data_IF_023588523498
#
_entry.id   IF_023588523498
#
_cell.length_a   1.000
_cell.length_b   1.000
_cell.length_c   1.000
_cell.angle_alpha   90.00
_cell.angle_beta   90.00
_cell.angle_gamma   90.00
#
_symmetry.space_group_name_H-M   'P 1'
#
loop_
_entity.id
_entity.type
_entity.pdbx_description
1 polymer ?
#
# COMPACT_ATOMS: atom_id res chain seq x y z
N UNK A 1 2.47 0.99 1.50
CA UNK A 1 1.18 1.61 2.04
C UNK A 1 1.01 2.58 1.12
N UNK A 2 0.51 2.64 -0.13
CA UNK A 2 -0.08 3.27 -1.14
C UNK A 2 -1.30 3.46 -0.81
N UNK A 3 -1.85 5.09 -1.26
CA UNK A 3 -3.94 4.96 -0.66
C UNK A 3 -4.02 4.46 -1.97
N UNK A 4 -5.23 3.79 -1.51
CA UNK A 4 -5.87 2.81 -2.26
C UNK A 4 -7.81 3.43 -3.12
N UNK A 5 -7.67 4.18 -3.57
CA UNK A 5 -9.44 3.99 -4.48
C UNK A 5 -9.75 2.76 -4.81
N UNK A 6 -10.70 2.20 -4.39
CA UNK A 6 -11.71 1.04 -4.68
C UNK A 6 -12.46 1.26 -6.05
N UNK A 7 -13.41 2.26 -6.16
CA UNK A 7 -14.46 2.55 -6.31
C UNK A 7 -15.19 2.31 -5.66
N UNK A 8 -17.08 2.31 -5.62
CA UNK A 8 -18.08 1.86 -5.61
C UNK A 8 -18.08 0.52 -5.89
N UNK A 9 -18.90 -0.14 -5.08
CA UNK A 9 -19.03 -1.83 -4.69
C UNK A 9 -19.45 -2.95 -6.43
N UNK A 10 -19.19 -3.01 -7.00
CA UNK A 10 -19.88 -3.41 -8.63
C UNK A 10 -21.17 -4.53 -8.48
N UNK A 11 -21.12 -4.79 -7.61
CA UNK A 11 -22.49 -5.10 -6.72
C UNK A 11 -22.74 -5.73 -5.43
N UNK A 12 -24.07 -5.89 -5.03
CA UNK A 12 -23.90 -6.69 -3.45
C UNK A 12 -23.36 -8.11 -3.48
N UNK A 13 -22.65 -8.71 -2.19
CA UNK A 13 -22.20 -9.37 -1.98
C UNK A 13 -22.80 -10.13 -0.47
N UNK A 14 -23.42 -11.79 -1.25
CA UNK A 14 -23.85 -12.57 -0.43
C UNK A 14 -23.02 -13.17 0.44
N UNK A 15 -21.81 -13.73 0.45
CA UNK A 15 -20.30 -14.19 0.84
C UNK A 15 -18.91 -12.83 -0.25
N UNK A 16 -18.36 -12.66 1.33
CA UNK A 16 -16.94 -11.68 0.80
C UNK A 16 -16.42 -12.30 -0.61
N UNK A 17 -16.05 -13.49 -0.36
CA UNK A 17 -14.92 -13.98 -1.28
C UNK A 17 -15.70 -13.95 -2.89
N UNK A 18 -16.80 -13.72 -3.04
CA UNK A 18 -17.46 -12.82 -4.44
C UNK A 18 -17.13 -12.07 -4.59
N UNK A 19 -16.06 -11.10 -3.62
CA UNK A 19 -15.52 -9.64 -3.92
C UNK A 19 -14.12 -9.84 -4.70
N UNK A 20 -13.57 -11.02 -4.46
CA UNK A 20 -11.70 -11.43 -4.56
C UNK A 20 -11.36 -10.26 -5.78
N UNK A 21 -12.38 -11.31 -7.45
CA UNK A 21 -11.66 -10.81 -8.32
C UNK A 21 -11.79 -8.93 -8.52
N UNK A 22 -13.27 -8.85 -7.79
CA UNK A 22 -13.83 -7.68 -8.35
C UNK A 22 -12.36 -6.68 -7.51
N UNK A 23 -11.91 -6.70 -6.06
CA UNK A 23 -11.23 -6.16 -5.78
C UNK A 23 -9.73 -6.08 -6.87
N UNK A 24 -9.47 -7.06 -7.06
CA UNK A 24 -8.32 -7.93 -8.25
C UNK A 24 -8.25 -6.57 -9.24
N UNK A 25 -9.18 -6.54 -9.95
CA UNK A 25 -9.61 -5.75 -10.70
C UNK A 25 -9.45 -4.24 -10.54
N UNK A 26 -10.08 -3.78 -9.53
CA UNK A 26 -10.19 -2.45 -8.90
C UNK A 26 -8.88 -2.25 -8.27
N UNK A 27 -8.00 -2.44 -7.73
CA UNK A 27 -6.65 -2.27 -7.44
C UNK A 27 -5.53 -3.05 -7.26
N UNK A 28 -5.54 -3.68 -8.13
CA UNK A 28 -4.72 -5.23 -8.66
C UNK A 28 -4.21 -6.13 -7.69
N UNK A 29 -3.42 -7.08 -8.09
CA UNK A 29 -2.91 -7.88 -7.48
C UNK A 29 -1.73 -7.84 -6.40
N UNK A 30 -2.15 -7.03 -5.38
CA UNK A 30 -1.28 -6.16 -4.40
C UNK A 30 -1.55 -6.16 -2.71
N UNK A 31 -1.52 -6.53 -2.00
CA UNK A 31 -1.08 -6.51 -0.83
C UNK A 31 -1.45 -4.92 -0.14
N UNK A 32 -2.79 -4.41 0.02
CA UNK A 32 -2.89 -3.38 0.42
C UNK A 32 -1.90 -2.66 1.40
N UNK A 33 -1.75 -3.46 2.34
CA UNK A 33 -0.65 -2.84 3.80
C UNK A 33 1.29 -2.83 2.80
N UNK A 34 1.60 -4.24 2.72
CA UNK A 34 3.30 -4.15 1.98
C UNK A 34 3.32 -3.85 0.90
N UNK A 35 2.26 -3.81 -0.32
CA UNK A 35 2.10 -3.86 -1.36
C UNK A 35 2.85 -5.05 -2.23
N UNK A 36 3.31 -5.67 -1.42
CA UNK A 36 3.86 -7.28 -2.46
C UNK A 36 2.71 -8.15 -2.96
N UNK A 37 3.27 -8.44 -4.48
CA UNK A 37 2.63 -9.15 -5.26
C UNK A 37 1.88 -10.39 -4.41
N UNK A 38 0.58 -10.30 -4.74
CA UNK A 38 -0.27 -11.42 -4.72
C UNK A 38 -0.90 -12.20 -5.09
N UNK A 39 -1.02 -12.42 -6.82
CA UNK A 39 -1.52 -12.97 -8.11
C UNK A 39 -1.73 -14.25 -7.46
N UNK A 40 -1.27 -15.01 -7.00
CA UNK A 40 -1.64 -16.40 -6.80
C UNK A 40 -2.36 -16.94 -5.38
N UNK A 41 -2.58 -16.02 -4.47
CA UNK A 41 -3.11 -16.05 -2.96
C UNK A 41 -3.35 -15.06 -2.49
N UNK A 42 -4.37 -14.15 -2.78
CA UNK A 42 -4.79 -13.33 -2.33
C UNK A 42 -5.83 -13.55 -1.50
N UNK A 43 -5.83 -12.76 0.00
CA UNK A 43 -6.59 -12.94 0.97
C UNK A 43 -7.41 -11.53 0.92
N UNK A 44 -9.07 -11.83 0.87
CA UNK A 44 -9.86 -10.52 1.55
C UNK A 44 -9.47 -10.23 3.07
N UNK A 45 -9.30 -9.04 3.09
CA UNK A 45 -8.98 -7.96 4.56
C UNK A 45 -10.09 -7.39 4.94
N UNK A 46 -10.60 -7.78 5.98
CA UNK A 46 -12.08 -6.94 6.46
C UNK A 46 -11.17 -6.12 7.57
N UNK A 47 -11.27 -5.03 6.82
CA UNK A 47 -10.82 -3.31 7.73
C UNK A 47 -11.30 -4.02 9.60
N UNK A 48 -12.71 -3.50 9.35
CA UNK A 48 -13.36 -4.30 10.81
C UNK A 48 -13.38 -5.59 10.88
N UNK A 49 -12.80 -5.97 11.48
CA UNK A 49 -12.84 -7.95 11.89
C UNK A 49 -14.26 -8.59 12.10
N UNK A 50 -14.44 -9.39 10.92
CA UNK A 50 -16.07 -9.78 11.06
C UNK A 50 -16.40 -10.56 12.13
N UNK A 51 -15.45 -11.28 12.98
CA UNK A 51 -15.65 -11.88 14.03
C UNK A 51 -16.28 -11.08 15.66
N UNK A 52 -15.93 -9.60 14.91
CA UNK A 52 -16.09 -8.48 15.93
C UNK A 52 -17.57 -7.49 15.14
N UNK A 53 -17.55 -7.52 13.93
CA UNK A 53 -18.49 -6.69 13.19
C UNK A 53 -18.82 -7.72 11.97
N UNK A 54 -20.09 -8.11 12.10
CA UNK A 54 -20.80 -9.68 11.84
C UNK A 54 -21.74 -8.94 10.30
N UNK A 55 -22.31 -7.42 10.24
CA UNK A 55 -23.19 -6.94 9.94
C UNK A 55 -22.04 -5.92 8.63
N UNK A 56 -20.79 -6.08 8.82
CA UNK A 56 -20.17 -5.74 8.21
C UNK A 56 -18.85 -6.74 7.26
N UNK A 57 -19.89 -7.91 7.46
CA UNK A 57 -18.74 -9.33 6.90
C UNK A 57 -19.02 -9.29 5.37
N UNK A 58 -20.25 -8.67 4.79
CA UNK A 58 -20.26 -8.66 3.28
C UNK A 58 -20.52 -6.94 2.54
N UNK A 59 -19.54 -6.27 3.13
CA UNK A 59 -19.54 -4.68 3.27
C UNK A 59 -18.39 -4.31 2.06
N UNK A 60 -18.05 -4.05 1.00
CA UNK A 60 -17.24 -3.30 0.25
C UNK A 60 -16.38 -2.57 0.66
N UNK A 61 -16.82 -1.65 1.03
CA UNK A 61 -16.13 -0.34 1.87
C UNK A 61 -15.04 -0.90 3.05
N UNK A 62 -15.46 -2.39 3.71
CA UNK A 62 -15.07 -3.07 4.74
C UNK A 62 -14.05 -4.37 3.78
N UNK A 63 -13.61 -3.81 2.57
CA UNK A 63 -12.95 -4.74 1.99
C UNK A 63 -11.24 -4.51 1.48
N UNK A 64 -9.90 -4.97 1.67
CA UNK A 64 -9.30 -4.64 0.88
C UNK A 64 -8.54 -6.13 0.48
N UNK A 65 -7.42 -6.23 -0.10
CA UNK A 65 -6.75 -7.09 -0.72
C UNK A 65 -5.88 -7.08 0.25
N UNK A 66 -4.68 -8.25 1.46
CA UNK A 66 -3.69 -8.41 1.78
C UNK A 66 -3.18 -9.67 1.85
N UNK A 67 -1.67 -9.85 1.70
CA UNK A 67 -1.05 -10.60 1.88
C UNK A 67 -0.97 -12.03 3.16
N UNK A 68 -1.18 -12.96 3.00
CA UNK A 68 -1.34 -14.01 3.75
C UNK A 68 -0.43 -13.55 5.35
N UNK A 69 0.64 -12.84 5.62
CA UNK A 69 1.30 -12.29 6.63
C UNK A 69 0.68 -11.19 6.99
N UNK A 70 0.38 -10.48 6.27
CA UNK A 70 -0.48 -8.98 7.23
C UNK A 70 -1.57 -9.30 7.57
N UNK A 71 -2.71 -10.36 6.92
CA UNK A 71 -3.73 -10.59 7.25
C UNK A 71 -3.41 -11.32 8.98
N UNK A 72 -2.51 -11.96 8.48
CA UNK A 72 -2.67 -13.04 10.10
C UNK A 72 -1.91 -12.05 11.27
N UNK A 73 -1.08 -10.99 10.79
CA UNK A 73 -0.72 -9.97 12.05
C UNK A 73 -1.90 -9.32 12.54
N UNK A 74 -2.40 -8.92 11.36
CA UNK A 74 -3.73 -7.24 12.11
C UNK A 74 -4.64 -9.03 12.82
N UNK A 75 -4.88 -10.20 11.90
CA UNK A 75 -6.30 -10.41 12.78
C UNK A 75 -7.14 -10.10 12.51
N UNK A 76 -8.11 -10.29 14.06
CA UNK A 76 -8.89 -9.65 14.58
C UNK A 76 -8.36 -8.65 15.79
N UNK A 77 -7.18 -8.35 16.02
CA UNK A 77 -6.27 -7.48 16.59
C UNK A 77 -6.63 -6.09 16.66
N UNK A 78 -7.27 -5.32 15.87
CA UNK A 78 -8.24 -3.92 16.80
C UNK A 78 -10.02 -4.70 16.67
N UNK A 79 -10.79 -3.09 16.65
CA UNK A 79 -12.15 -3.31 16.81
C UNK A 79 -12.66 -2.82 16.19
N UNK A 80 -12.39 -1.68 15.69
CA UNK A 80 -12.93 -0.95 14.01
C UNK A 80 -11.58 -0.30 13.56
N UNK A 81 -12.10 0.76 12.91
CA UNK A 81 -11.03 1.55 12.34
C UNK A 81 -10.33 2.32 13.25
N UNK A 82 -11.21 3.17 14.05
CA UNK A 82 -10.70 3.98 14.86
C UNK A 82 -9.19 3.74 15.90
N UNK A 83 -8.11 4.85 15.61
CA UNK A 83 -7.14 4.70 16.26
C UNK A 83 -6.10 3.87 15.36
N UNK A 84 -6.32 4.42 14.19
CA UNK A 84 -5.70 3.23 12.67
C UNK A 84 -5.90 4.17 11.61
N UNK A 85 -4.78 4.38 10.67
CA UNK A 85 -4.37 4.71 9.19
C UNK A 85 -4.62 3.54 8.22
N UNK A 86 -5.88 3.51 7.88
CA UNK A 86 -6.02 2.33 7.10
C UNK A 86 -6.06 3.04 5.19
N UNK A 87 -5.14 2.35 4.49
CA UNK A 87 -4.89 2.98 3.38
C UNK A 87 -6.04 3.27 1.83
N UNK A 88 -7.54 2.64 3.02
CA UNK A 88 -8.50 3.37 1.73
C UNK A 88 -9.53 4.06 2.88
N UNK A 89 -9.26 4.58 3.26
CA UNK A 89 -9.69 6.23 3.91
C UNK A 89 -8.79 7.01 4.04
N UNK A 90 -7.29 7.02 4.52
CA UNK A 90 -6.30 8.16 4.69
C UNK A 90 -5.28 8.05 3.37
N UNK A 91 -5.08 9.28 3.45
CA UNK A 91 -3.13 9.32 3.14
C UNK A 91 -1.98 8.67 3.17
N UNK A 92 -1.69 7.63 2.71
CA UNK A 92 -1.02 6.56 3.39
C UNK A 92 0.57 7.09 2.68
N UNK A 93 0.09 7.60 1.80
CA UNK A 93 1.71 8.33 1.13
C UNK A 93 1.84 9.64 1.56
N UNK A 94 1.09 10.29 2.44
CA UNK A 94 2.15 11.59 3.51
C UNK A 94 2.38 10.46 4.84
N UNK A 95 1.34 9.67 5.32
CA UNK A 95 1.77 9.19 6.80
C UNK A 95 3.32 8.01 6.26
N UNK A 96 3.54 7.83 5.49
CA UNK A 96 5.11 6.97 5.41
C UNK A 96 5.98 7.82 4.75
N UNK A 97 7.51 7.42 4.99
CA UNK A 97 8.37 7.26 4.17
C UNK A 97 9.22 5.57 4.36
N UNK A 98 9.53 5.25 2.89
CA UNK A 98 9.83 4.24 2.46
C UNK A 98 11.52 4.14 2.73
N UNK A 99 12.24 3.04 3.30
CA UNK A 99 13.75 2.72 3.57
C UNK A 99 13.72 1.05 2.63
N UNK A 100 14.84 0.89 2.14
CA UNK A 100 15.37 -0.31 1.49
C UNK A 100 14.81 -1.98 2.47
N UNK A 101 14.84 -1.55 3.91
CA UNK A 101 14.59 -2.79 4.68
C UNK A 101 13.25 -2.14 5.85
N UNK A 102 12.92 -1.09 5.76
CA UNK A 102 11.47 -0.82 6.67
C UNK A 102 10.96 0.55 6.25
N UNK A 103 9.92 0.42 6.89
CA UNK A 103 8.93 2.20 6.41
C UNK A 103 8.83 2.51 7.87
N UNK A 104 9.27 3.97 7.61
CA UNK A 104 8.60 5.17 8.75
C UNK A 104 7.74 5.55 8.71
N UNK A 105 7.56 6.03 9.83
CA UNK A 105 6.33 7.56 10.20
C UNK A 105 6.93 8.90 9.88
N UNK A 106 6.03 9.58 8.94
CA UNK A 106 6.76 10.80 8.16
C UNK A 106 7.07 11.62 9.60
N UNK A 107 7.98 12.23 9.57
CA UNK A 107 8.28 12.60 10.70
C UNK A 107 7.41 14.53 10.69
N UNK A 108 6.85 14.90 10.10
CA UNK A 108 6.02 16.50 9.67
C UNK A 108 4.80 16.32 9.79
N UNK A 109 4.18 14.94 10.12
CA UNK A 109 3.29 14.66 10.53
C UNK A 109 2.41 15.15 11.84
N UNK A 110 1.44 15.72 12.35
CA UNK A 110 1.16 15.68 13.73
C UNK A 110 1.41 14.32 14.86
N UNK A 111 1.47 14.76 16.01
CA UNK A 111 1.78 13.59 17.21
C UNK A 111 0.72 12.77 17.11
N UNK A 112 -0.05 13.36 17.16
CA UNK A 112 -1.93 12.33 17.15
C UNK A 112 -1.63 11.80 15.93
N UNK A 113 -1.84 11.74 14.59
CA UNK A 113 -1.33 11.18 13.73
C UNK A 113 0.10 9.82 13.77
N UNK A 114 1.10 10.56 14.46
CA UNK A 114 2.42 9.91 14.57
C UNK A 114 2.01 8.44 15.01
N UNK A 115 1.16 8.70 16.61
CA UNK A 115 0.50 7.57 17.52
C UNK A 115 -0.47 6.47 16.05
N UNK A 116 -1.38 7.40 15.83
CA UNK A 116 -2.42 6.37 14.51
C UNK A 116 -1.46 5.71 13.72
N UNK A 117 -0.60 6.07 13.07
CA UNK A 117 0.58 6.17 12.21
C UNK A 117 1.57 4.52 12.44
N UNK A 118 1.92 4.78 13.66
CA UNK A 118 2.59 3.64 14.53
C UNK A 118 1.70 2.48 15.03
N UNK A 119 0.90 3.16 15.94
CA UNK A 119 -0.41 1.81 15.79
C UNK A 119 -0.60 0.65 14.72
N UNK A 120 -0.82 1.48 13.50
CA UNK A 120 -0.96 0.86 11.65
C UNK A 120 -0.15 -0.06 12.26
N UNK A 121 1.00 0.23 11.52
CA UNK A 121 2.78 0.17 11.46
C UNK A 121 2.66 -1.60 12.36
N UNK A 122 2.58 -1.36 13.91
CA UNK A 122 1.89 -2.42 14.79
C UNK A 122 1.17 -3.29 14.49
N UNK A 123 0.18 -2.92 14.40
CA UNK A 123 -1.68 -3.62 14.18
C UNK A 123 -0.86 -4.64 12.98
N UNK A 124 0.02 -4.38 12.00
CA UNK A 124 -0.12 -5.36 10.86
C UNK A 124 1.44 -5.83 10.49
N UNK A 125 2.16 -5.94 11.65
CA UNK A 125 3.93 -5.69 12.13
C UNK A 125 4.68 -5.40 10.56
N UNK A 126 4.33 -4.53 9.99
CA UNK A 126 4.79 -4.05 9.12
C UNK A 126 6.60 -4.03 8.53
N UNK A 127 7.02 -3.78 9.93
CA UNK A 127 8.70 -3.85 10.61
C UNK A 127 8.90 -5.17 10.77
N UNK A 128 8.37 -6.30 11.13
CA UNK A 128 8.65 -7.31 11.42
C UNK A 128 9.95 -8.00 10.93
N UNK A 129 11.10 -8.17 11.59
CA UNK A 129 12.10 -8.50 10.97
C UNK A 129 11.79 -10.14 11.04
N UNK A 130 11.84 -10.86 11.84
CA UNK A 130 11.35 -12.58 11.81
C UNK A 130 9.91 -12.95 12.14
N UNK A 131 10.03 -14.10 11.96
CA UNK A 131 8.78 -15.03 12.06
C UNK A 131 8.54 -15.89 13.30
N UNK A 132 7.98 -16.17 13.96
CA UNK A 132 8.20 -17.09 15.29
C UNK A 132 8.90 -17.94 15.20
N UNK A 133 9.49 -18.62 13.92
CA UNK A 133 10.43 -19.38 14.18
C UNK A 133 12.04 -19.08 14.14
N UNK A 134 11.96 -17.89 13.73
CA UNK A 134 13.25 -17.59 13.61
C UNK A 134 13.39 -17.24 12.13
N UNK A 135 12.71 -17.37 11.04
CA UNK A 135 12.66 -17.04 9.84
C UNK A 135 12.49 -15.69 9.38
N UNK A 136 13.93 -15.13 8.75
CA UNK A 136 13.11 -14.07 8.01
C UNK A 136 11.99 -13.43 7.68
N UNK A 137 11.81 -12.39 7.59
CA UNK A 137 10.03 -11.92 7.18
C UNK A 137 10.29 -11.76 5.61
N UNK A 138 9.86 -12.90 4.90
CA UNK A 138 9.62 -12.48 3.43
C UNK A 138 9.70 -10.80 2.69
N UNK A 139 8.87 -10.47 3.80
CA UNK A 139 8.42 -8.86 2.82
C UNK A 139 9.31 -7.85 2.97
N UNK A 140 10.52 -8.25 3.85
CA UNK A 140 11.27 -7.56 3.75
C UNK A 140 12.17 -7.77 2.68
N UNK A 141 12.55 -9.20 2.30
CA UNK A 141 13.17 -10.03 1.79
C UNK A 141 12.83 -8.47 0.43
N UNK A 142 11.39 -9.02 0.05
CA UNK A 142 10.94 -8.49 -1.25
C UNK A 142 11.05 -6.92 -1.65
N UNK A 143 10.71 -6.68 -0.05
CA UNK A 143 10.92 -4.91 -0.23
C UNK A 143 12.46 -4.56 -0.92
N UNK A 144 13.31 -5.29 -0.56
CA UNK A 144 15.10 -4.96 -1.16
C UNK A 144 15.45 -5.58 -2.17
N UNK A 145 14.56 -6.31 -2.38
CA UNK A 145 14.86 -6.24 -3.95
C UNK A 145 14.00 -5.70 -4.98
N UNK A 146 13.32 -5.06 -4.46
CA UNK A 146 12.39 -3.96 -5.65
C UNK A 146 13.20 -2.78 -5.14
N UNK A 147 13.39 -2.65 -4.23
CA UNK A 147 14.41 -1.11 -3.98
C UNK A 147 15.57 -1.36 -4.47
N UNK A 148 16.54 -2.75 -4.79
CA UNK A 148 17.98 -2.37 -5.42
C UNK A 148 17.40 -2.55 -6.63
N UNK A 149 16.54 -3.60 -7.29
CA UNK A 149 16.10 -2.90 -8.69
C UNK A 149 15.50 -1.74 -9.38
N UNK A 150 14.95 -0.88 -8.28
CA UNK A 150 15.09 0.67 -8.48
C UNK A 150 15.89 1.25 -8.57
N UNK A 151 16.75 1.44 -7.88
CA UNK A 151 18.26 1.78 -7.91
C UNK A 151 18.74 1.42 -8.71
N UNK A 152 19.02 0.11 -9.66
CA UNK A 152 19.79 -0.24 -10.99
C UNK A 152 18.85 0.55 -11.67
N UNK A 153 17.43 0.70 -11.80
CA UNK A 153 16.52 1.12 -12.94
C UNK A 153 16.95 3.37 -12.86
N UNK A 154 16.99 3.52 -11.68
CA UNK A 154 17.43 4.78 -11.34
C UNK A 154 18.66 5.28 -12.44
N UNK A 155 19.93 4.35 -12.00
CA UNK A 155 21.14 4.13 -12.44
C UNK A 155 21.42 4.76 -13.97
N UNK A 156 20.27 3.46 -14.62
CA UNK A 156 20.14 3.56 -15.86
C UNK A 156 19.15 4.63 -16.85
N UNK A 157 18.51 5.48 -15.32
CA UNK A 157 17.77 6.40 -16.41
C UNK A 157 18.31 7.56 -16.34
N UNK A 158 19.58 7.88 -14.90
CA UNK A 158 20.45 8.50 -15.17
C UNK A 158 21.21 8.59 -16.39
N UNK A 159 21.81 7.88 -16.81
CA UNK A 159 23.08 7.60 -17.82
C UNK A 159 22.41 7.53 -19.11
N UNK A 160 21.18 7.39 -19.63
CA UNK A 160 20.04 7.87 -20.34
C UNK A 160 18.96 8.10 -20.23
N UNK A 161 18.59 9.37 -19.92
CA UNK A 161 17.02 9.82 -19.99
C UNK A 161 16.55 9.96 -20.97
N UNK A 162 15.28 9.00 -20.89
CA UNK A 162 14.07 9.43 -22.64
C UNK A 162 12.89 8.86 -22.21
N UNK A 163 11.89 9.27 -22.92
CA UNK A 163 10.40 8.99 -21.85
C UNK A 163 10.12 6.98 -22.46
N UNK A 164 10.77 6.74 -23.24
CA UNK A 164 10.73 5.47 -23.25
C UNK A 164 11.20 4.30 -22.32
N UNK A 165 12.06 4.93 -21.34
CA UNK A 165 12.81 4.90 -20.54
C UNK A 165 11.69 5.08 -19.22
N UNK A 166 11.53 6.31 -19.35
CA UNK A 166 10.46 6.29 -17.98
C UNK A 166 9.27 5.18 -18.18
N UNK A 167 8.25 5.56 -18.92
CA UNK A 167 7.47 4.15 -19.45
C UNK A 167 7.58 2.44 -19.26
N UNK A 168 9.14 2.20 -19.35
CA UNK A 168 9.49 0.82 -19.22
C UNK A 168 9.70 1.00 -17.59
N UNK A 169 10.15 1.98 -16.58
CA UNK A 169 10.34 1.78 -15.46
C UNK A 169 9.09 1.92 -14.94
N UNK A 170 8.12 3.30 -15.40
CA UNK A 170 6.67 2.50 -14.89
C UNK A 170 6.07 1.52 -15.05
N UNK A 171 6.58 0.34 -16.21
CA UNK A 171 5.88 -0.98 -15.69
C UNK A 171 6.51 -2.22 -15.25
N UNK A 172 7.64 -1.41 -14.13
CA UNK A 172 8.49 -1.96 -14.04
C UNK A 172 8.49 -2.10 -12.68
N UNK A 173 7.43 -1.89 -11.66
CA UNK A 173 7.68 -2.22 -10.53
C UNK A 173 6.44 -4.02 -10.46
N UNK A 174 6.75 -5.27 -9.83
CA UNK A 174 6.07 -5.87 -9.42
C UNK A 174 5.44 -6.11 -8.15
N UNK A 175 5.68 -5.29 -7.76
CA UNK A 175 5.05 -5.05 -6.06
C UNK A 175 5.78 -3.74 -5.37
N UNK A 176 5.85 -3.25 -4.01
CA UNK A 176 6.27 -2.32 -3.50
C UNK A 176 5.97 -0.85 -3.75
N UNK A 177 5.74 -0.39 -4.80
CA UNK A 177 5.28 0.89 -5.62
C UNK A 177 5.60 2.35 -4.60
N UNK A 178 5.49 1.88 -3.28
CA UNK A 178 5.64 3.13 -2.27
C UNK A 178 7.59 2.97 -2.51
N UNK A 179 7.87 2.57 -2.42
CA UNK A 179 9.18 2.22 -2.74
C UNK A 179 9.79 2.35 -4.04
N UNK A 180 9.23 2.27 -4.96
CA UNK A 180 9.65 2.86 -6.01
C UNK A 180 9.46 4.57 -6.11
N UNK A 181 8.61 5.40 -5.73
CA UNK A 181 8.03 6.37 -5.63
C UNK A 181 9.18 6.78 -4.86
N UNK A 182 9.84 6.24 -3.31
CA UNK A 182 9.94 7.33 -2.68
C UNK A 182 11.89 7.18 -3.88
N UNK A 183 12.37 6.25 -4.11
CA UNK A 183 13.11 6.24 -4.82
C UNK A 183 13.83 7.07 -6.21
N UNK A 184 12.53 7.55 -7.21
CA UNK A 184 11.92 8.24 -7.85
C UNK A 184 11.76 9.57 -7.55
N UNK A 185 11.61 9.95 -6.00
CA UNK A 185 11.40 10.80 -5.43
C UNK A 185 11.51 12.67 -6.42
N UNK A 186 12.27 13.12 -6.53
CA UNK A 186 13.33 13.90 -7.85
C UNK A 186 12.65 13.42 -8.81
N UNK A 187 11.93 12.33 -9.48
CA UNK A 187 11.73 12.50 -10.76
C UNK A 187 10.28 12.01 -11.27
N UNK A 188 9.68 13.40 -11.59
CA UNK A 188 8.50 13.60 -11.98
C UNK A 188 8.00 12.74 -13.05
N UNK A 189 8.78 12.67 -14.11
CA UNK A 189 7.85 11.96 -15.29
C UNK A 189 8.24 10.33 -14.89
N UNK A 190 9.15 10.31 -14.38
CA UNK A 190 8.74 8.64 -14.02
C UNK A 190 8.16 8.25 -12.95
N UNK A 191 7.83 8.91 -11.86
CA UNK A 191 6.51 8.62 -10.57
C UNK A 191 5.63 8.95 -11.55
N UNK A 192 5.06 9.99 -12.41
CA UNK A 192 3.81 9.71 -13.20
C UNK A 192 3.48 8.57 -14.07
N UNK A 193 4.46 7.91 -14.24
CA UNK A 193 4.36 6.63 -15.34
C UNK A 193 4.23 5.06 -14.11
N UNK A 194 5.40 5.25 -13.38
CA UNK A 194 4.59 4.53 -12.25
C UNK A 194 3.13 4.68 -11.80
N UNK A 195 2.63 5.89 -11.08
CA UNK A 195 1.66 6.25 -11.16
C UNK A 195 0.46 5.38 -11.67
N UNK A 196 1.09 5.89 -13.23
CA UNK A 196 -0.41 5.45 -14.35
C UNK A 196 -0.46 4.22 -14.30
N UNK A 197 0.66 3.02 -14.03
CA UNK A 197 0.41 1.70 -13.83
C UNK A 197 0.01 0.57 -12.52
N UNK A 198 -0.42 1.89 -11.38
CA UNK A 198 -1.03 1.01 -10.37
C UNK A 198 -2.53 1.25 -10.06
N UNK A 199 -3.11 0.41 -10.86
CA UNK A 199 -4.51 0.75 -10.45
C UNK A 199 -5.32 0.96 -9.13
N UNK A 200 -6.48 1.49 -9.44
CA UNK A 200 -6.59 2.10 -7.85
C UNK A 200 -6.03 2.63 -6.95
N UNK A 201 -4.77 3.22 -7.11
CA UNK A 201 -4.15 4.08 -6.26
C UNK A 201 -5.20 5.22 -6.07
N UNK A 202 -5.51 6.09 -5.02
CA UNK A 202 -6.06 7.39 -4.79
C UNK A 202 -5.03 8.55 -4.91
N UNK A 203 -5.15 9.05 -6.43
CA UNK A 203 -4.84 10.31 -7.27
C UNK A 203 -4.93 11.14 -6.43
N UNK A 204 -5.86 11.37 -5.86
CA UNK A 204 -6.43 12.95 -4.81
C UNK A 204 -5.58 13.04 -3.48
N UNK A 205 -4.54 11.75 -3.21
CA UNK A 205 -3.72 11.77 -2.02
C UNK A 205 -2.51 12.40 -2.75
N UNK A 206 -2.23 12.80 -4.32
CA UNK A 206 -0.58 13.45 -4.82
C UNK A 206 -1.32 14.50 -5.35
N UNK A 207 -0.65 15.65 -4.71
CA UNK A 207 -0.67 16.50 -5.04
C UNK A 207 0.35 17.46 -6.22
N UNK A 208 0.86 18.99 -5.92
CA UNK A 208 2.21 19.21 -6.97
C UNK A 208 3.16 18.29 -7.18
N UNK A 209 3.62 18.31 -8.60
CA UNK A 209 4.85 17.36 -9.27
C UNK A 209 4.64 15.84 -8.23
N UNK A 210 3.58 15.45 -7.78
CA UNK A 210 3.29 13.93 -7.54
C UNK A 210 3.85 13.79 -6.52
N UNK A 211 3.58 14.79 -5.33
CA UNK A 211 4.00 14.54 -4.19
C UNK A 211 2.86 14.26 -3.16
N UNK A 212 3.22 13.04 -2.40
CA UNK A 212 2.03 13.10 -1.25
C UNK A 212 1.52 14.83 -0.96
N UNK A 213 0.34 14.80 -0.76
CA UNK A 213 -0.88 16.11 0.17
C UNK A 213 -0.10 15.86 1.28
N UNK A 214 -0.04 17.18 1.95
CA UNK A 214 0.26 17.34 3.34
C UNK A 214 -0.76 17.57 4.08
N UNK A 215 -1.67 16.35 4.33
CA UNK A 215 -2.66 16.32 4.56
C UNK A 215 -3.14 14.40 5.00
N UNK A 216 -3.18 14.56 6.00
CA UNK A 216 -3.73 12.54 6.22
C UNK A 216 -5.25 12.23 5.67
N UNK A 217 -6.08 13.53 5.51
CA UNK A 217 -7.61 12.99 5.27
C UNK A 217 -7.01 13.08 3.62
N UNK A 218 -8.24 12.40 3.09
CA UNK A 218 -8.37 12.16 1.69
C UNK A 218 -9.20 13.48 1.04
N UNK A 219 -8.26 14.38 0.81
CA UNK A 219 -8.77 15.67 0.15
C UNK A 219 -8.48 15.62 -1.08
N UNK A 220 -10.19 15.88 -1.56
CA UNK A 220 -9.90 15.88 -2.72
C UNK A 220 -9.31 17.80 -3.28
N UNK A 221 -8.36 18.14 -4.06
CA UNK A 221 -7.76 19.45 -3.72
C UNK A 221 -9.14 20.40 -5.02
#
# INVERSE_FOLDING_TARGET
MRPINKGLAPKSYTSYNQAKDDLRNAIGSFCSYCEINISNQPDIEHVNPKSKNPDAENNWDNFLLACKTCNIMKSNNNDNRDGYIFPDTHNTAYAYKYKQTKVEVNPEISEEEKDLAVATIELIKLNRQHDTNGREDDRIFARVREWDKALESLADYKSCSNDEMARQIGRSPSGFHSSWLEVFSDYREVKQEILKNVNGTAMECYCDDLYPCNNLGRTSC
#
